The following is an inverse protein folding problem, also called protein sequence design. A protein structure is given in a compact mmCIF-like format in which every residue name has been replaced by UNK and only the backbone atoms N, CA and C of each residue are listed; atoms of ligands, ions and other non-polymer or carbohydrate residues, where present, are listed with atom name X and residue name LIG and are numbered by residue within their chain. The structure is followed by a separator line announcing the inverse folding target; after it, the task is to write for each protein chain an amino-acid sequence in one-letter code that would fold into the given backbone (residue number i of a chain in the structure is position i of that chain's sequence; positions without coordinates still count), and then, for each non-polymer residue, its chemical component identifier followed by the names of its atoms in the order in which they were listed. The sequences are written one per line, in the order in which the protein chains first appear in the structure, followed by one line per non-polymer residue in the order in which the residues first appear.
data_IF_692122791348
#
_entry.id   IF_692122791348
#
_cell.length_a   1.000
_cell.length_b   1.000
_cell.length_c   1.000
_cell.angle_alpha   90.00
_cell.angle_beta   90.00
_cell.angle_gamma   90.00
#
_symmetry.space_group_name_H-M   'P 1'
#
loop_
_entity.id
_entity.type
_entity.pdbx_description
1 polymer ?
#
# COMPACT_ATOMS: atom_id res chain seq x y z
N UNK A 1 -42.95 3.22 34.83
CA UNK A 1 -42.33 2.66 36.48
C UNK A 1 -41.10 1.30 35.79
N UNK A 2 -40.38 1.73 35.54
CA UNK A 2 -38.95 0.69 35.03
C UNK A 2 -38.45 -0.10 36.03
N UNK A 3 -37.88 -1.05 35.70
CA UNK A 3 -37.06 -2.17 36.85
C UNK A 3 -36.29 -1.11 37.50
N UNK A 4 -35.39 -0.29 37.34
CA UNK A 4 -34.50 0.29 37.82
C UNK A 4 -35.43 1.60 38.98
N UNK A 5 -36.50 1.58 38.73
CA UNK A 5 -37.35 2.65 39.76
C UNK A 5 -38.07 1.82 40.75
N UNK A 6 -38.81 0.38 40.08
CA UNK A 6 -39.45 -0.26 40.77
C UNK A 6 -38.31 -1.00 41.96
N UNK A 7 -36.91 -1.43 41.53
CA UNK A 7 -35.69 -1.84 42.68
C UNK A 7 -35.45 -0.49 43.85
N UNK A 8 -35.23 0.72 42.82
CA UNK A 8 -34.84 1.56 43.77
C UNK A 8 -36.30 1.94 45.22
N UNK A 9 -37.27 1.98 44.41
CA UNK A 9 -38.16 2.23 45.80
C UNK A 9 -38.28 1.64 46.76
N UNK A 10 -37.55 0.62 46.81
CA UNK A 10 -37.21 0.03 48.45
C UNK A 10 -36.17 -0.81 48.59
N UNK A 11 -35.43 -0.49 49.68
CA UNK A 11 -33.98 -0.90 49.60
C UNK A 11 -34.17 -2.64 50.20
N UNK A 12 -35.64 -3.19 50.58
CA UNK A 12 -35.94 -4.53 50.79
C UNK A 12 -36.37 -6.01 49.05
N UNK A 13 -36.40 -4.89 48.36
CA UNK A 13 -36.31 -5.25 46.82
C UNK A 13 -35.02 -5.87 46.51
N UNK A 14 -34.03 -4.82 46.83
CA UNK A 14 -32.66 -5.03 46.22
C UNK A 14 -31.75 -6.56 45.77
N UNK A 15 -33.00 -7.49 47.11
CA UNK A 15 -32.42 -9.15 46.67
C UNK A 15 -33.43 -9.98 46.25
N UNK A 16 -34.18 -9.42 45.18
CA UNK A 16 -35.05 -10.30 44.45
C UNK A 16 -34.86 -10.14 43.13
N UNK A 17 -35.00 -11.62 42.48
CA UNK A 17 -34.25 -12.16 41.21
C UNK A 17 -34.79 -10.97 39.94
N UNK A 18 -35.54 -9.97 40.22
CA UNK A 18 -35.46 -9.33 39.26
C UNK A 18 -34.70 -8.13 39.44
N UNK A 19 -34.33 -7.67 40.42
CA UNK A 19 -32.99 -6.38 40.36
C UNK A 19 -31.55 -7.47 40.15
N UNK A 20 -31.82 -8.14 41.05
CA UNK A 20 -30.17 -9.13 40.63
C UNK A 20 -29.97 -9.38 39.10
N UNK A 21 -31.19 -9.68 38.47
CA UNK A 21 -31.00 -9.91 36.67
C UNK A 21 -30.81 -9.03 36.41
N UNK A 22 -31.45 -7.54 36.56
CA UNK A 22 -31.39 -6.37 35.94
C UNK A 22 -30.05 -5.49 35.84
N UNK A 23 -29.49 -5.87 37.69
CA UNK A 23 -27.88 -5.33 37.63
C UNK A 23 -26.71 -6.36 36.89
N UNK A 24 -26.89 -7.26 36.90
CA UNK A 24 -26.25 -8.51 36.17
C UNK A 24 -26.21 -8.29 34.04
N UNK A 25 -27.85 -7.92 34.47
CA UNK A 25 -27.68 -7.30 32.96
C UNK A 25 -27.35 -5.64 31.60
N UNK A 26 -26.81 -5.11 32.85
CA UNK A 26 -26.62 -3.60 33.20
C UNK A 26 -25.16 -3.62 33.11
N UNK A 27 -24.43 -4.71 33.54
CA UNK A 27 -23.06 -4.79 33.80
C UNK A 27 -22.69 -5.51 32.49
N UNK A 28 -23.20 -6.48 32.12
CA UNK A 28 -23.17 -7.06 30.48
C UNK A 28 -23.59 -5.80 29.80
N UNK A 29 -24.09 -5.18 30.11
CA UNK A 29 -24.00 -4.39 28.56
C UNK A 29 -23.17 -3.00 28.63
N UNK A 30 -22.72 -2.89 29.82
CA UNK A 30 -21.18 -1.78 30.04
C UNK A 30 -20.28 -2.04 29.39
N UNK A 31 -19.69 -3.61 29.96
CA UNK A 31 -18.55 -4.43 29.98
C UNK A 31 -18.31 -4.50 28.23
N UNK A 32 -19.70 -4.99 27.47
CA UNK A 32 -19.82 -5.16 26.13
C UNK A 32 -19.43 -4.13 25.34
N UNK A 33 -20.07 -3.06 25.98
CA UNK A 33 -19.96 -1.67 25.47
C UNK A 33 -18.19 -1.15 25.17
N UNK A 34 -17.65 -1.39 26.35
CA UNK A 34 -16.23 -1.13 26.80
C UNK A 34 -15.43 -2.17 25.68
N UNK A 35 -15.66 -3.07 25.31
CA UNK A 35 -14.81 -4.02 24.63
C UNK A 35 -15.30 -3.57 22.96
N UNK A 36 -16.35 -3.31 22.85
CA UNK A 36 -16.72 -2.84 21.45
C UNK A 36 -16.29 -1.84 20.91
N UNK A 37 -15.95 -0.44 22.03
CA UNK A 37 -14.94 0.62 21.61
C UNK A 37 -13.50 0.71 21.71
N UNK A 38 -13.28 -0.50 22.58
CA UNK A 38 -11.73 -0.92 22.73
C UNK A 38 -11.69 -1.41 21.03
N UNK A 39 -12.47 -2.34 20.45
CA UNK A 39 -12.28 -3.05 19.24
C UNK A 39 -12.38 -2.27 17.89
N UNK A 40 -13.02 -1.22 18.51
CA UNK A 40 -13.05 -0.40 17.12
C UNK A 40 -12.14 0.72 17.51
N UNK A 41 -11.48 1.20 18.42
CA UNK A 41 -10.35 1.92 18.45
C UNK A 41 -9.40 1.60 18.29
N UNK A 42 -8.53 -0.03 18.41
CA UNK A 42 -7.57 -0.90 17.34
C UNK A 42 -8.07 -0.82 16.01
N UNK A 43 -9.50 -1.17 15.48
CA UNK A 43 -9.34 -1.88 14.10
C UNK A 43 -8.95 -0.09 13.53
N UNK A 44 -9.78 1.04 13.86
CA UNK A 44 -9.26 2.41 13.60
C UNK A 44 -7.94 2.58 13.26
N UNK A 45 -7.48 2.30 14.63
CA UNK A 45 -5.72 2.93 14.15
C UNK A 45 -4.88 1.45 13.04
N UNK A 46 -5.55 0.63 12.92
CA UNK A 46 -5.44 -0.70 11.89
C UNK A 46 -4.97 -0.31 10.46
N UNK A 47 -6.72 0.66 10.67
CA UNK A 47 -6.94 0.69 9.12
C UNK A 47 -6.07 2.49 8.61
N UNK A 48 -6.00 3.39 9.82
CA UNK A 48 -4.92 4.23 9.71
C UNK A 48 -3.90 4.45 9.14
N UNK A 49 -3.33 2.82 9.86
CA UNK A 49 -1.65 2.37 9.38
C UNK A 49 -1.78 1.61 8.28
N UNK A 50 -2.96 1.16 7.75
CA UNK A 50 -3.06 0.26 6.26
C UNK A 50 -3.16 1.45 5.63
N UNK A 51 -3.91 2.44 5.35
CA UNK A 51 -4.11 3.57 4.62
C UNK A 51 -2.58 4.33 4.54
N UNK A 52 -1.97 4.85 5.61
CA UNK A 52 -0.33 4.85 5.79
C UNK A 52 0.61 4.86 4.84
N UNK A 53 0.12 3.01 4.97
CA UNK A 53 0.77 2.04 3.70
C UNK A 53 0.68 1.63 2.77
N UNK A 54 -0.39 2.43 2.29
CA UNK A 54 -1.14 2.47 0.67
C UNK A 54 -0.86 3.63 0.48
N UNK A 55 -0.82 4.70 1.32
CA UNK A 55 -0.38 5.76 0.69
C UNK A 55 1.16 5.81 -0.07
N UNK A 56 1.50 4.59 -0.18
CA UNK A 56 3.10 4.33 -0.85
C UNK A 56 2.88 3.94 -2.29
N UNK A 57 1.90 4.85 -2.95
CA UNK A 57 2.10 4.87 -4.64
C UNK A 57 3.42 4.57 -5.10
N UNK A 58 3.94 3.50 -5.85
CA UNK A 58 4.90 3.16 -6.71
C UNK A 58 4.73 3.89 -7.86
N UNK A 59 5.18 4.96 -8.24
CA UNK A 59 4.84 5.22 -10.02
C UNK A 59 6.16 4.54 -10.98
N UNK A 60 6.30 4.30 -11.48
CA UNK A 60 7.02 3.65 -12.38
C UNK A 60 6.66 4.36 -13.77
N UNK A 61 8.03 4.70 -14.45
CA UNK A 61 8.15 5.40 -15.68
C UNK A 61 9.15 4.36 -16.52
N UNK A 62 9.35 4.19 -18.21
CA UNK A 62 10.29 3.74 -18.56
C UNK A 62 11.13 4.59 -19.51
N UNK A 63 12.42 4.82 -19.83
CA UNK A 63 12.87 5.87 -20.06
C UNK A 63 13.95 5.08 -21.44
N UNK A 64 13.49 5.51 -22.62
CA UNK A 64 14.48 4.78 -23.55
C UNK A 64 15.49 6.10 -24.25
N UNK A 65 16.92 5.35 -23.99
CA UNK A 65 17.99 6.02 -24.09
C UNK A 65 18.59 5.39 -25.16
N UNK A 66 19.07 5.83 -26.14
CA UNK A 66 19.55 5.92 -27.29
C UNK A 66 20.90 6.19 -27.62
N UNK A 67 22.51 5.57 -28.35
CA UNK A 67 23.61 5.68 -28.42
C UNK A 67 24.31 5.94 -26.78
N UNK A 68 23.89 5.42 -26.29
CA UNK A 68 24.55 5.47 -24.86
C UNK A 68 25.24 4.56 -23.54
N UNK A 69 26.16 4.67 -23.20
CA UNK A 69 27.00 3.96 -22.11
C UNK A 69 26.09 3.50 -20.96
N UNK A 70 25.38 4.30 -20.75
CA UNK A 70 24.56 4.58 -19.40
C UNK A 70 23.10 4.36 -19.59
N UNK A 71 22.57 4.10 -18.79
CA UNK A 71 20.84 4.53 -18.51
C UNK A 71 21.00 4.79 -17.21
N UNK A 72 20.11 5.97 -17.43
CA UNK A 72 20.00 6.85 -16.08
C UNK A 72 18.55 7.22 -15.64
N UNK A 73 17.98 7.17 -14.63
CA UNK A 73 16.60 7.91 -14.05
C UNK A 73 16.44 9.17 -14.44
N UNK A 74 15.63 10.36 -14.08
CA UNK A 74 15.21 11.88 -13.83
C UNK A 74 15.15 11.81 -12.21
N UNK A 75 15.89 12.92 -11.85
CA UNK A 75 15.73 13.26 -10.21
C UNK A 75 15.08 12.64 -9.95
N UNK A 76 15.32 12.24 -8.52
CA UNK A 76 14.07 11.98 -8.03
C UNK A 76 13.11 10.62 -8.15
N UNK A 77 13.72 9.75 -9.08
CA UNK A 77 13.40 8.37 -9.42
C UNK A 77 14.62 7.62 -8.75
N UNK A 78 14.27 6.19 -8.65
CA UNK A 78 14.95 5.23 -8.20
C UNK A 78 15.49 3.99 -9.35
N UNK A 79 16.24 3.66 -10.27
CA UNK A 79 16.73 2.80 -10.87
C UNK A 79 16.20 1.34 -10.42
N UNK A 80 15.00 0.60 -11.14
CA UNK A 80 14.77 -0.61 -10.57
C UNK A 80 15.27 -1.68 -12.16
N UNK A 81 15.83 -0.93 -13.11
CA UNK A 81 15.89 -1.95 -14.38
C UNK A 81 16.25 -1.59 -15.33
N UNK A 82 17.22 -2.25 -16.09
CA UNK A 82 18.03 -1.76 -17.77
C UNK A 82 18.11 -2.83 -18.57
N UNK A 83 17.23 -2.58 -19.43
CA UNK A 83 17.31 -3.63 -20.32
C UNK A 83 17.56 -2.98 -22.16
N UNK A 84 18.72 -3.79 -22.55
CA UNK A 84 19.19 -3.42 -24.16
C UNK A 84 18.51 -3.95 -25.33
N UNK A 85 17.10 -3.37 -25.57
CA UNK A 85 16.21 -3.62 -26.38
C UNK A 85 17.02 -3.04 -27.79
N UNK A 86 17.78 -2.66 -28.09
CA UNK A 86 18.45 -2.90 -29.75
C UNK A 86 20.36 -2.71 -29.75
N UNK A 87 20.55 -3.76 -30.37
CA UNK A 87 22.34 -4.15 -30.27
C UNK A 87 22.17 -4.66 -32.13
N UNK A 88 23.04 -4.19 -32.55
CA UNK A 88 23.58 -4.82 -34.27
C UNK A 88 25.06 -5.90 -34.32
N UNK A 89 24.86 -6.87 -34.60
CA UNK A 89 26.41 -6.91 -34.94
C UNK A 89 27.62 -6.14 -35.88
N UNK A 90 26.79 -5.44 -36.44
CA UNK A 90 27.61 -4.03 -37.14
C UNK A 90 28.62 -3.01 -35.89
N UNK A 91 27.51 -3.15 -34.35
CA UNK A 91 27.91 -2.08 -33.60
C UNK A 91 28.66 -2.78 -32.68
N UNK A 92 29.57 -4.47 -32.69
CA UNK A 92 29.73 -5.03 -31.77
C UNK A 92 28.91 -5.92 -30.57
N UNK A 93 27.75 -6.28 -31.11
CA UNK A 93 27.07 -7.06 -30.51
C UNK A 93 25.81 -6.52 -28.89
N UNK A 94 26.15 -7.28 -28.36
CA UNK A 94 25.13 -7.09 -27.17
C UNK A 94 26.62 -6.21 -26.04
N UNK A 95 26.19 -5.04 -25.54
CA UNK A 95 26.90 -4.07 -24.37
C UNK A 95 26.90 -5.35 -23.00
N UNK A 96 27.96 -5.86 -22.28
CA UNK A 96 27.84 -6.05 -21.07
C UNK A 96 27.90 -4.96 -20.50
N UNK A 97 26.60 -5.20 -19.47
CA UNK A 97 26.69 -4.19 -17.96
C UNK A 97 27.75 -4.88 -16.85
N UNK A 98 28.05 -3.15 -16.66
CA UNK A 98 29.37 -3.39 -15.96
C UNK A 98 29.09 -3.29 -14.59
N UNK A 99 28.51 -2.34 -14.09
CA UNK A 99 27.94 -1.45 -13.04
C UNK A 99 26.28 -1.23 -12.40
N UNK A 100 25.66 -1.04 -11.75
CA UNK A 100 24.11 -0.75 -11.37
C UNK A 100 24.24 -0.14 -9.85
N UNK A 101 23.45 0.82 -9.79
CA UNK A 101 23.11 2.11 -8.77
C UNK A 101 21.68 2.43 -8.72
N UNK A 102 21.37 3.05 -7.46
CA UNK A 102 20.50 3.47 -7.69
C UNK A 102 20.06 4.58 -8.96
N UNK A 103 20.78 5.34 -9.56
CA UNK A 103 20.28 6.32 -10.33
C UNK A 103 20.97 5.64 -11.71
N UNK A 104 22.12 5.09 -11.70
CA UNK A 104 22.40 4.36 -13.42
C UNK A 104 22.58 3.38 -13.33
N UNK A 105 22.81 2.70 -14.66
CA UNK A 105 23.39 1.59 -15.21
C UNK A 105 24.69 1.90 -16.15
N UNK A 106 25.61 1.08 -15.81
CA UNK A 106 26.83 1.17 -16.77
C UNK A 106 27.30 0.10 -18.02
N UNK A 107 27.52 0.42 -18.35
CA UNK A 107 28.02 -1.03 -19.76
C UNK A 107 29.15 -0.73 -19.97
N UNK A 108 29.89 -1.73 -20.89
CA UNK A 108 31.56 -1.48 -21.21
C UNK A 108 31.61 -0.88 -22.74
N UNK A 109 30.69 -0.67 -23.19
CA UNK A 109 30.63 -0.68 -24.57
C UNK A 109 29.61 0.38 -24.71
N UNK A 110 28.84 1.04 -26.27
CA UNK A 110 27.94 1.82 -26.47
C UNK A 110 27.05 1.17 -26.30
N UNK A 111 25.62 1.24 -26.31
CA UNK A 111 23.88 0.32 -26.35
C UNK A 111 23.86 1.80 -27.53
N UNK A 112 22.89 0.89 -28.31
CA UNK A 112 21.99 1.39 -29.17
C UNK A 112 20.83 1.75 -28.87
N UNK A 113 20.28 1.72 -27.91
CA UNK A 113 18.73 1.50 -27.46
C UNK A 113 19.49 0.62 -26.16
N UNK A 114 18.61 1.51 -24.66
CA UNK A 114 18.18 0.77 -23.75
C UNK A 114 17.20 1.55 -22.99
N UNK A 115 15.82 0.64 -22.82
CA UNK A 115 14.98 0.84 -21.99
C UNK A 115 15.41 0.46 -20.24
N UNK A 116 15.16 2.06 -19.95
CA UNK A 116 15.69 1.85 -17.98
C UNK A 116 14.18 2.17 -17.19
N UNK A 117 14.08 1.84 -16.69
CA UNK A 117 12.94 1.15 -15.67
C UNK A 117 13.27 1.87 -14.38
N UNK A 118 12.35 2.86 -13.74
CA UNK A 118 12.71 3.94 -12.97
C UNK A 118 11.72 4.56 -12.22
N UNK A 119 11.57 4.09 -10.70
CA UNK A 119 10.39 3.82 -9.99
C UNK A 119 10.74 5.07 -9.23
N UNK A 120 9.17 6.15 -8.53
CA UNK A 120 9.34 7.30 -7.24
C UNK A 120 8.19 6.56 -6.45
N UNK A 121 8.53 7.36 -5.04
CA UNK A 121 7.38 7.03 -4.42
C UNK A 121 6.83 7.97 -4.00
N UNK A 122 5.51 8.26 -3.82
CA UNK A 122 4.58 9.19 -3.67
C UNK A 122 3.55 9.83 -4.59
N UNK A 123 2.91 10.16 -3.56
CA UNK A 123 0.96 10.53 -4.81
C UNK A 123 1.40 11.55 -5.54
N UNK A 124 2.55 12.42 -5.74
CA UNK A 124 3.15 13.23 -6.89
C UNK A 124 4.44 13.14 -7.30
N UNK A 125 4.72 12.00 -8.04
CA UNK A 125 5.91 11.76 -8.48
C UNK A 125 6.55 13.11 -9.54
N UNK A 126 8.05 13.25 -9.63
CA UNK A 126 8.73 14.58 -10.14
C UNK A 126 8.23 14.53 -11.79
N UNK A 127 7.89 15.49 -12.05
CA UNK A 127 7.69 15.22 -13.80
C UNK A 127 8.92 14.17 -14.47
N UNK A 128 8.54 13.20 -15.15
CA UNK A 128 9.33 12.79 -16.31
C UNK A 128 10.16 12.84 -17.23
N UNK A 129 11.54 13.16 -17.56
CA UNK A 129 11.62 13.64 -19.16
C UNK A 129 11.40 12.62 -20.16
N UNK A 130 10.03 12.18 -20.95
CA UNK A 130 10.13 11.99 -22.21
C UNK A 130 9.68 9.96 -21.68
N UNK A 131 8.64 9.65 -20.95
CA UNK A 131 8.20 8.67 -20.79
C UNK A 131 6.95 8.15 -22.11
N UNK A 132 7.58 7.05 -22.84
CA UNK A 132 6.19 6.12 -23.47
C UNK A 132 5.16 6.15 -22.47
N UNK A 133 4.61 6.48 -22.24
CA UNK A 133 3.71 5.85 -21.26
C UNK A 133 2.82 4.29 -21.47
N UNK A 134 3.79 3.19 -21.16
CA UNK A 134 3.31 2.27 -21.22
C UNK A 134 2.60 1.88 -19.79
N UNK A 135 1.49 2.24 -19.70
CA UNK A 135 0.37 1.85 -18.41
C UNK A 135 0.56 0.50 -18.39
N UNK A 136 1.58 0.13 -17.21
CA UNK A 136 1.08 -1.51 -16.41
C UNK A 136 -0.13 -1.89 -16.56
N UNK A 137 -0.37 -3.03 -16.98
CA UNK A 137 -2.06 -3.58 -17.10
C UNK A 137 -1.92 -3.72 -15.44
N UNK A 138 -3.30 -2.93 -15.03
CA UNK A 138 -3.55 -3.14 -13.35
C UNK A 138 -3.69 -4.42 -13.12
N UNK A 139 -3.78 -4.95 -12.00
CA UNK A 139 -3.85 -5.97 -11.58
C UNK A 139 -5.16 -6.25 -11.19
N UNK A 140 -5.64 -7.40 -12.54
CA UNK A 140 -6.89 -7.93 -12.21
C UNK A 140 -7.32 -8.33 -10.68
N UNK A 141 -7.82 -7.61 -9.97
CA UNK A 141 -8.64 -7.82 -8.40
C UNK A 141 -9.24 -9.13 -8.89
N UNK A 142 -9.24 -10.32 -8.44
CA UNK A 142 -10.50 -11.51 -8.38
C UNK A 142 -11.25 -11.00 -7.99
N UNK A 143 -12.60 -10.97 -8.54
CA UNK A 143 -13.62 -10.34 -8.41
C UNK A 143 -13.97 -11.91 -7.33
N UNK A 144 -15.37 -11.54 -6.06
CA UNK A 144 -15.32 -12.58 -4.98
C UNK A 144 -16.26 -13.65 -5.58
N UNK A 145 -15.78 -14.62 -5.16
CA UNK A 145 -16.45 -15.93 -5.31
C UNK A 145 -18.11 -15.86 -4.75
N UNK A 146 -18.88 -15.63 -5.30
CA UNK A 146 -20.35 -15.77 -5.11
C UNK A 146 -20.85 -17.07 -4.61
N UNK A 147 -20.99 -17.38 -3.35
CA UNK A 147 -20.79 -18.46 -2.76
C UNK A 147 -22.49 -19.12 -2.60
N UNK A 148 -22.96 -19.52 -3.31
CA UNK A 148 -24.66 -19.78 -3.56
C UNK A 148 -24.96 -20.71 -2.38
#
# INVERSE_FOLDING_TARGET
MTIAEWCAADAGRTNTDICKQHRDTEEVRTSLGQRIAEVLGIANRAQATADAAMAREIVCVTRTLNRTRTGSCDPGYTLTGCTQTRYTYRAGGMAILRSVSDTECRYNGQVLEVQVRCCAMGPNPPPATQVRDQVLPEPQQPAPEQIS
#
